data_IF_842712849069
#
_entry.id   IF_842712849069
#
_cell.length_a   1.000
_cell.length_b   1.000
_cell.length_c   1.000
_cell.angle_alpha   90.00
_cell.angle_beta   90.00
_cell.angle_gamma   90.00
#
_symmetry.space_group_name_H-M   'P 1'
#
loop_
_entity.id
_entity.type
_entity.pdbx_description
1 polymer ?
#
# COMPACT_ATOMS: atom_id res chain seq x y z
N UNK A 1 -10.61 -1.43 -14.39
CA UNK A 1 -11.11 -0.85 -12.92
C UNK A 1 -10.38 -1.60 -11.86
N UNK A 2 -9.89 -1.64 -10.90
CA UNK A 2 -9.08 -3.06 -10.58
C UNK A 2 -9.39 -2.53 -8.93
N UNK A 3 -9.83 -4.17 -8.14
CA UNK A 3 -10.35 -4.34 -7.22
C UNK A 3 -9.45 -4.56 -6.14
N UNK A 4 -7.71 -4.57 -6.80
CA UNK A 4 -6.52 -4.16 -6.15
C UNK A 4 -6.71 -2.80 -5.78
N UNK A 5 -6.98 -1.80 -6.08
CA UNK A 5 -6.98 -0.34 -6.05
C UNK A 5 -7.88 -0.33 -4.75
N UNK A 6 -8.75 -0.66 -4.83
CA UNK A 6 -10.36 -0.05 -4.04
C UNK A 6 -9.44 -1.24 -2.35
N UNK A 7 -8.95 -2.12 -2.83
CA UNK A 7 -8.71 -3.03 -1.35
C UNK A 7 -7.52 -2.59 -0.70
N UNK A 8 -6.48 -1.90 -1.45
CA UNK A 8 -5.62 -1.41 -0.89
C UNK A 8 -5.85 -0.12 -0.40
N UNK A 9 -6.76 0.95 -0.87
CA UNK A 9 -7.18 1.77 -0.36
C UNK A 9 -7.57 1.79 1.30
N UNK A 10 -7.90 0.55 0.89
CA UNK A 10 -8.85 0.00 2.35
C UNK A 10 -8.01 -0.12 3.43
N UNK A 11 -7.16 -0.62 3.13
CA UNK A 11 -5.94 -1.34 4.03
C UNK A 11 -5.59 0.20 4.80
N UNK A 12 -4.90 0.89 3.79
CA UNK A 12 -4.17 2.21 4.16
C UNK A 12 -5.07 2.61 5.24
N UNK A 13 -6.43 3.26 4.84
CA UNK A 13 -7.17 4.09 5.67
C UNK A 13 -7.23 3.35 6.96
N UNK A 14 -8.04 2.10 7.16
CA UNK A 14 -7.67 1.24 8.41
C UNK A 14 -6.30 1.09 9.14
N UNK A 15 -5.14 1.10 8.46
CA UNK A 15 -3.86 1.13 8.94
C UNK A 15 -3.36 2.47 9.66
N UNK A 16 -3.22 3.17 8.91
CA UNK A 16 -2.99 4.93 9.63
C UNK A 16 -3.85 6.03 9.82
N UNK A 17 -4.97 5.63 9.46
CA UNK A 17 -6.46 6.30 10.01
C UNK A 17 -6.35 8.24 9.26
N UNK A 18 -6.46 7.46 8.06
CA UNK A 18 -6.34 8.82 6.84
C UNK A 18 -7.52 8.07 6.61
N UNK A 19 -8.12 9.92 5.76
CA UNK A 19 -9.28 9.70 4.98
C UNK A 19 -9.07 9.39 3.82
N UNK A 20 -10.30 8.59 3.05
CA UNK A 20 -10.00 7.69 1.68
C UNK A 20 -9.97 8.76 0.60
N UNK A 21 -10.00 9.89 0.56
CA UNK A 21 -9.32 11.46 -0.52
C UNK A 21 -8.35 11.33 -0.12
N UNK A 22 -7.39 11.52 0.77
CA UNK A 22 -6.27 11.48 0.84
C UNK A 22 -5.30 10.59 0.41
N UNK A 23 -5.70 9.21 0.41
CA UNK A 23 -5.48 7.84 -0.38
C UNK A 23 -5.42 8.52 -2.27
N UNK A 24 -4.79 8.66 -3.08
CA UNK A 24 -4.38 8.73 -4.38
C UNK A 24 -3.19 8.29 -4.57
N UNK A 25 -3.04 8.11 -5.73
CA UNK A 25 -1.99 7.49 -6.61
C UNK A 25 -0.81 7.96 -6.29
N UNK A 26 -0.80 9.17 -6.07
CA UNK A 26 0.38 10.03 -6.13
C UNK A 26 0.67 9.99 -4.87
N UNK A 27 0.03 9.75 -3.82
CA UNK A 27 0.36 9.98 -2.13
C UNK A 27 1.54 9.05 -1.80
N UNK A 28 2.16 9.20 -1.22
CA UNK A 28 3.65 9.03 -0.54
C UNK A 28 3.04 8.57 0.79
N UNK A 29 3.52 7.53 0.98
CA UNK A 29 3.04 7.06 2.44
C UNK A 29 3.65 7.52 3.60
N UNK A 30 5.17 8.38 3.41
CA UNK A 30 5.29 8.93 4.66
C UNK A 30 5.41 10.39 4.44
N UNK A 31 5.35 11.29 3.29
CA UNK A 31 5.65 12.56 3.15
C UNK A 31 4.05 13.10 2.97
N UNK A 32 2.90 12.52 2.02
CA UNK A 32 1.80 12.96 2.16
C UNK A 32 0.72 12.15 3.51
N UNK A 33 0.85 10.72 3.92
CA UNK A 33 -0.08 9.95 4.23
C UNK A 33 0.41 10.04 5.83
N UNK A 34 1.62 10.62 6.39
CA UNK A 34 2.87 10.58 7.70
C UNK A 34 2.60 9.35 8.11
N UNK A 35 2.63 8.14 7.44
CA UNK A 35 3.00 6.81 7.95
C UNK A 35 5.01 6.79 8.08
N UNK A 36 5.00 5.86 9.11
CA UNK A 36 6.76 6.15 9.22
C UNK A 36 7.03 4.82 9.05
N UNK A 37 8.33 4.50 9.08
CA UNK A 37 8.52 3.48 8.55
C UNK A 37 8.28 2.01 8.74
N UNK A 38 7.69 1.90 10.42
CA UNK A 38 7.00 1.30 11.15
C UNK A 38 5.72 1.04 10.57
N UNK A 39 4.98 1.99 10.56
CA UNK A 39 3.69 1.88 9.65
C UNK A 39 3.44 1.60 8.08
N UNK A 40 4.51 1.60 7.44
CA UNK A 40 4.98 1.22 6.38
C UNK A 40 5.13 -0.20 6.29
N UNK A 41 5.99 -0.77 6.80
CA UNK A 41 6.27 -2.30 7.24
C UNK A 41 4.90 -3.02 7.60
N UNK A 42 4.22 -2.47 8.28
CA UNK A 42 2.73 -3.37 8.70
C UNK A 42 1.59 -2.86 7.57
N UNK A 43 1.88 -1.36 6.71
CA UNK A 43 0.96 -2.26 5.38
C UNK A 43 1.65 -3.20 4.81
N UNK A 44 2.90 -3.30 4.41
CA UNK A 44 3.40 -4.21 3.62
C UNK A 44 2.88 -5.31 4.04
N UNK A 45 3.30 -5.79 5.16
CA UNK A 45 2.60 -7.26 5.66
C UNK A 45 0.98 -7.42 5.31
N UNK A 46 0.46 -6.06 5.55
CA UNK A 46 -1.08 -6.37 5.58
C UNK A 46 -1.38 -6.97 4.11
N UNK A 47 -1.13 -6.09 3.27
CA UNK A 47 -0.69 -6.17 1.96
C UNK A 47 -0.12 -7.90 1.46
N UNK A 48 0.55 -8.64 1.90
CA UNK A 48 1.19 -9.75 1.70
C UNK A 48 -0.26 -10.62 2.23
N UNK A 49 -1.24 -10.16 3.69
CA UNK A 49 -1.65 -11.29 3.79
C UNK A 49 -3.01 -11.11 2.73
N UNK A 50 -3.44 -9.82 2.78
CA UNK A 50 -4.65 -9.95 1.89
C UNK A 50 -4.56 -10.32 0.37
N UNK A 51 -3.67 -10.07 -0.26
CA UNK A 51 -3.50 -11.08 -1.50
C UNK A 51 -2.46 -11.80 -2.18
N UNK A 52 -2.17 -12.49 -0.26
CA UNK A 52 -1.65 -13.73 -0.48
C UNK A 52 -0.50 -13.94 -0.99
N UNK A 53 0.51 -13.08 -0.92
CA UNK A 53 1.70 -12.85 -1.57
C UNK A 53 3.03 -12.26 -0.90
N UNK A 54 4.15 -12.77 -1.70
CA UNK A 54 5.15 -12.08 -0.56
C UNK A 54 6.10 -11.13 -1.35
N UNK A 55 6.42 -10.30 -0.51
CA UNK A 55 6.86 -8.83 -1.24
C UNK A 55 7.95 -9.02 -0.37
N UNK A 56 9.07 -9.36 -1.01
CA UNK A 56 11.00 -9.11 -0.95
C UNK A 56 10.87 -7.48 -0.19
N UNK A 57 11.93 -7.05 0.98
CA UNK A 57 12.58 -6.24 1.27
C UNK A 57 12.82 -4.87 0.50
N UNK A 58 13.64 -5.79 -0.72
CA UNK A 58 14.17 -5.33 -1.70
C UNK A 58 12.92 -4.31 -2.82
N UNK A 59 11.96 -4.89 -3.10
CA UNK A 59 10.93 -4.85 -3.65
C UNK A 59 10.00 -3.84 -2.58
N UNK A 60 9.95 -4.38 -1.29
CA UNK A 60 9.22 -3.35 -0.76
C UNK A 60 9.78 -1.36 -0.08
N UNK A 61 11.06 -1.87 -0.26
CA UNK A 61 11.51 -0.46 -0.30
C UNK A 61 11.64 0.58 -1.53
N UNK A 62 11.20 -0.24 -3.20
CA UNK A 62 10.24 0.85 -3.99
C UNK A 62 9.01 1.14 -4.05
N UNK A 63 8.21 0.76 -2.87
CA UNK A 63 7.06 0.81 -2.79
C UNK A 63 6.90 2.30 -1.79
N UNK A 64 7.41 3.19 -2.75
CA UNK A 64 6.84 4.45 -1.65
C UNK A 64 5.51 5.47 -1.98
N UNK A 65 4.79 4.97 -2.60
CA UNK A 65 3.62 5.70 -3.29
C UNK A 65 2.07 4.80 -3.18
N UNK A 66 1.24 5.26 -3.41
CA UNK A 66 -0.29 4.09 -2.95
C UNK A 66 0.13 3.86 -4.30
N UNK A 67 0.17 4.55 -5.54
CA UNK A 67 0.32 3.96 -6.99
C UNK A 67 1.47 2.58 -7.26
N UNK A 68 2.46 2.76 -6.86
CA UNK A 68 3.47 2.22 -6.37
C UNK A 68 3.27 0.70 -6.04
N UNK A 69 2.52 0.53 -5.06
CA UNK A 69 1.96 -0.82 -4.16
C UNK A 69 0.67 -1.29 -5.02
N UNK A 70 -0.18 -0.39 -5.55
CA UNK A 70 -1.18 -0.82 -6.66
C UNK A 70 -0.84 -1.41 -7.80
N UNK A 71 0.10 -0.80 -8.44
CA UNK A 71 0.79 -1.40 -9.91
C UNK A 71 1.56 -3.03 -9.06
N UNK A 72 2.60 -3.07 -8.18
CA UNK A 72 3.19 -4.26 -8.16
C UNK A 72 1.93 -5.41 -7.54
N UNK A 73 0.97 -5.32 -7.13
CA UNK A 73 0.27 -5.99 -6.03
C UNK A 73 -0.43 -6.54 -7.68
N UNK A 74 -0.98 -5.69 -8.45
CA UNK A 74 -1.44 -5.95 -10.00
C UNK A 74 -0.68 -6.84 -10.90
N UNK A 75 0.22 -6.67 -10.60
CA UNK A 75 1.47 -7.71 -11.41
C UNK A 75 1.58 -8.97 -10.46
N UNK A 76 1.45 -8.98 -9.29
CA UNK A 76 1.95 -10.59 -8.77
C UNK A 76 0.97 -11.17 -8.02
N UNK A 77 -0.14 -10.55 -7.96
CA UNK A 77 -1.68 -10.89 -7.82
C UNK A 77 -2.51 -11.84 -8.38
N UNK A 78 -1.74 -11.96 -9.37
CA UNK A 78 -2.87 -12.97 -10.31
C UNK A 78 -3.55 -14.19 -9.90
#
# INVERSE_FOLDING_TARGET
>A
MSDIATRVKKIIVDKICVYENEVTQEASFTNDLGADSLDTVELIMEFEKEFNISIPDEQAETITTVGQAVSYLEEHSK
#
